data_IF_534942101744
#
_entry.id   IF_534942101744
#
_cell.length_a   1.000
_cell.length_b   1.000
_cell.length_c   1.000
_cell.angle_alpha   90.00
_cell.angle_beta   90.00
_cell.angle_gamma   90.00
#
_symmetry.space_group_name_H-M   'P 1'
#
loop_
_entity.id
_entity.type
_entity.pdbx_description
1 polymer ?
#
# COMPACT_ATOMS: atom_id res chain seq x y z
N UNK A 1 -8.17 22.78 -5.43
CA UNK A 1 -8.19 20.89 -5.52
C UNK A 1 -6.83 20.54 -5.02
N UNK A 2 -6.98 19.20 -5.52
CA UNK A 2 -5.21 19.06 -4.97
C UNK A 2 -4.21 19.31 -6.23
N UNK A 3 -3.47 19.92 -6.01
CA UNK A 3 -2.23 20.50 -7.12
C UNK A 3 -1.39 18.86 -7.13
N UNK A 4 -1.43 18.32 -8.48
CA UNK A 4 -0.89 16.85 -8.56
C UNK A 4 0.56 17.31 -9.69
N UNK A 5 0.79 18.92 -10.63
CA UNK A 5 1.68 18.96 -11.02
C UNK A 5 1.96 20.55 -10.85
N UNK A 6 3.30 20.83 -10.85
CA UNK A 6 3.84 22.35 -10.71
C UNK A 6 4.70 22.56 -12.67
N UNK A 7 3.43 23.30 -12.97
CA UNK A 7 4.30 24.17 -14.16
C UNK A 7 4.93 25.35 -14.45
N UNK A 8 6.17 25.16 -14.98
CA UNK A 8 7.23 26.49 -15.10
C UNK A 8 6.50 27.20 -16.63
N UNK A 9 6.08 28.21 -16.20
CA UNK A 9 5.73 29.21 -17.77
C UNK A 9 6.70 29.27 -18.13
N UNK A 10 5.85 29.24 -19.40
CA UNK A 10 7.29 29.80 -20.47
C UNK A 10 7.01 30.80 -21.36
N UNK A 11 7.52 31.42 -22.09
CA UNK A 11 7.62 32.22 -22.82
C UNK A 11 6.67 32.28 -24.31
N UNK A 12 5.40 33.09 -24.39
CA UNK A 12 4.33 33.06 -24.93
C UNK A 12 2.98 31.90 -24.28
N UNK A 13 2.98 31.75 -23.50
CA UNK A 13 1.78 30.59 -22.48
C UNK A 13 1.11 31.91 -22.01
N UNK A 14 -0.30 31.08 -21.84
CA UNK A 14 -1.76 31.70 -21.69
C UNK A 14 -2.07 30.46 -20.73
N UNK A 15 -2.77 31.12 -19.61
CA UNK A 15 -3.57 30.13 -18.74
C UNK A 15 -4.15 29.35 -19.93
N UNK A 16 -4.85 29.52 -21.00
CA UNK A 16 -5.92 28.78 -21.69
C UNK A 16 -5.36 27.98 -22.49
N UNK A 17 -3.82 28.54 -22.71
CA UNK A 17 -3.31 27.65 -23.70
C UNK A 17 -2.65 26.19 -23.28
N UNK A 18 -1.96 26.80 -21.53
CA UNK A 18 -1.29 25.70 -20.56
C UNK A 18 -2.62 24.79 -20.29
N UNK A 19 -4.10 25.26 -20.01
CA UNK A 19 -5.20 24.15 -19.64
C UNK A 19 -5.34 23.20 -20.78
N UNK A 20 -4.93 23.80 -22.14
CA UNK A 20 -5.65 23.04 -23.64
C UNK A 20 -4.81 22.08 -23.88
N UNK A 21 -3.37 22.56 -24.06
CA UNK A 21 -1.89 21.75 -23.81
C UNK A 21 -2.10 20.44 -23.15
N UNK A 22 -1.91 20.88 -21.54
CA UNK A 22 -2.48 19.71 -20.60
C UNK A 22 -3.11 18.71 -21.25
N UNK A 23 -4.49 18.96 -21.58
CA UNK A 23 -5.72 17.95 -21.36
C UNK A 23 -5.10 17.14 -23.25
N UNK A 24 -4.93 17.93 -24.11
CA UNK A 24 -4.25 16.98 -25.41
C UNK A 24 -3.06 16.03 -24.80
N UNK A 25 -2.35 16.15 -23.91
CA UNK A 25 -1.22 15.36 -23.78
C UNK A 25 -1.87 14.52 -22.58
N UNK A 26 -3.16 14.65 -21.68
CA UNK A 26 -3.53 13.11 -20.89
C UNK A 26 -3.59 12.44 -21.39
N UNK A 27 -3.03 11.29 -21.01
CA UNK A 27 -2.69 9.44 -20.83
C UNK A 27 -1.80 9.28 -21.91
N UNK A 28 -0.62 10.45 -21.88
CA UNK A 28 0.55 10.14 -22.88
C UNK A 28 1.73 9.26 -21.54
N UNK A 29 2.29 8.49 -22.32
CA UNK A 29 2.90 7.42 -21.57
C UNK A 29 4.31 7.68 -22.00
N UNK A 30 5.33 7.25 -20.39
CA UNK A 30 6.93 7.37 -20.68
C UNK A 30 7.62 7.37 -21.63
N UNK A 31 7.35 6.17 -22.30
CA UNK A 31 7.77 6.17 -23.45
C UNK A 31 7.91 6.94 -24.83
N UNK A 32 6.75 7.66 -24.86
CA UNK A 32 5.86 8.20 -25.87
C UNK A 32 7.12 9.66 -25.73
N UNK A 33 6.95 10.00 -24.23
CA UNK A 33 7.74 11.41 -24.11
C UNK A 33 9.80 11.14 -24.49
N UNK A 34 10.01 9.82 -24.04
CA UNK A 34 11.03 9.78 -24.34
C UNK A 34 11.61 9.25 -25.96
N UNK A 35 10.59 8.65 -26.80
CA UNK A 35 10.93 9.15 -28.23
C UNK A 35 10.76 10.21 -28.62
N UNK A 36 10.01 11.31 -28.25
CA UNK A 36 9.77 12.44 -28.45
C UNK A 36 11.28 13.17 -28.06
N UNK A 37 11.78 12.87 -27.33
CA UNK A 37 12.82 14.00 -26.64
C UNK A 37 14.25 12.97 -26.94
N UNK A 38 15.13 12.56 -27.89
CA UNK A 38 15.62 11.54 -27.93
C UNK A 38 17.61 11.59 -27.24
N UNK A 39 17.66 12.99 -27.03
CA UNK A 39 18.62 13.43 -26.09
C UNK A 39 18.36 13.07 -24.75
N UNK A 40 16.73 13.21 -24.15
CA UNK A 40 17.01 13.06 -22.51
C UNK A 40 17.81 11.69 -22.04
N UNK A 41 17.88 11.69 -21.10
CA UNK A 41 18.08 10.44 -20.47
C UNK A 41 17.12 9.78 -18.90
N UNK A 42 16.06 8.98 -19.22
CA UNK A 42 15.03 8.77 -18.69
C UNK A 42 15.27 8.75 -17.16
N UNK A 43 16.56 8.02 -16.86
CA UNK A 43 16.75 8.01 -15.29
C UNK A 43 17.54 8.86 -15.50
N UNK A 44 17.87 9.91 -15.74
CA UNK A 44 18.76 11.04 -15.11
C UNK A 44 18.22 12.54 -15.55
N UNK A 45 17.18 12.54 -14.96
CA UNK A 45 15.93 13.84 -15.57
C UNK A 45 17.39 15.30 -14.70
N UNK A 46 17.58 16.38 -15.91
CA UNK A 46 18.41 17.46 -15.08
C UNK A 46 17.11 18.69 -14.96
N UNK A 47 17.06 19.17 -13.62
CA UNK A 47 16.29 20.21 -13.07
C UNK A 47 16.21 21.05 -14.01
N UNK A 48 15.73 21.44 -14.28
CA UNK A 48 15.52 23.27 -15.38
C UNK A 48 15.74 22.55 -17.13
N UNK A 49 15.99 21.24 -17.33
CA UNK A 49 15.41 20.68 -18.54
C UNK A 49 14.27 20.66 -19.26
N UNK A 50 13.86 21.59 -20.50
CA UNK A 50 13.04 21.62 -20.86
C UNK A 50 12.42 20.53 -21.85
N UNK A 51 11.53 19.54 -21.97
CA UNK A 51 11.08 18.39 -22.62
C UNK A 51 9.71 18.79 -23.45
N UNK A 52 9.79 17.87 -24.25
CA UNK A 52 8.34 17.92 -25.15
C UNK A 52 7.46 16.82 -24.47
N UNK A 53 6.45 16.93 -24.45
CA UNK A 53 5.66 16.10 -24.39
C UNK A 53 4.47 16.09 -25.18
N UNK A 54 4.41 14.99 -26.10
CA UNK A 54 3.65 14.64 -26.96
C UNK A 54 1.89 13.98 -26.74
N UNK A 55 1.11 14.29 -27.51
CA UNK A 55 0.04 14.23 -27.04
C UNK A 55 -0.25 12.46 -27.69
N UNK A 56 -1.11 11.29 -27.11
CA UNK A 56 -1.42 9.82 -27.48
C UNK A 56 -1.32 9.80 -28.97
N UNK A 57 -1.76 10.68 -29.60
CA UNK A 57 -1.64 10.51 -31.21
C UNK A 57 -0.20 10.73 -32.20
N UNK A 58 1.26 11.15 -31.22
CA UNK A 58 2.35 11.64 -31.29
C UNK A 58 2.69 12.66 -31.97
N UNK A 59 1.67 13.63 -31.42
CA UNK A 59 1.48 15.30 -31.92
C UNK A 59 2.36 15.84 -30.59
N UNK A 60 3.15 16.59 -30.99
CA UNK A 60 4.21 17.62 -29.51
C UNK A 60 3.11 18.64 -29.33
N UNK A 61 2.74 18.61 -28.31
CA UNK A 61 2.22 20.13 -27.58
C UNK A 61 2.19 20.61 -26.64
N UNK A 62 2.84 19.93 -25.55
CA UNK A 62 3.15 21.17 -24.54
C UNK A 62 4.74 20.61 -24.57
N UNK A 63 5.33 21.98 -24.56
CA UNK A 63 6.72 21.60 -23.17
C UNK A 63 6.66 22.25 -21.83
N UNK A 64 7.36 20.91 -20.98
CA UNK A 64 7.50 21.33 -19.80
C UNK A 64 8.97 21.02 -19.44
N UNK A 65 8.98 21.89 -18.47
CA UNK A 65 10.20 22.01 -17.28
C UNK A 65 10.27 21.07 -16.02
N UNK A 66 11.24 20.26 -16.07
CA UNK A 66 12.04 19.54 -15.26
C UNK A 66 12.43 19.81 -13.86
N UNK A 67 11.40 19.73 -12.60
CA UNK A 67 11.62 20.23 -11.74
C UNK A 67 12.59 19.35 -10.49
N UNK A 68 12.75 19.48 -9.35
CA UNK A 68 13.12 18.83 -8.61
C UNK A 68 12.13 17.80 -8.36
N UNK A 69 12.72 16.51 -7.81
CA UNK A 69 11.51 15.43 -7.56
C UNK A 69 10.84 14.65 -8.67
N UNK A 70 10.78 15.50 -10.05
CA UNK A 70 10.10 14.84 -11.12
C UNK A 70 10.71 13.11 -11.32
N UNK A 71 10.02 12.72 -11.80
CA UNK A 71 9.73 11.44 -12.85
C UNK A 71 9.36 11.56 -14.19
N UNK A 72 9.23 10.73 -15.50
CA UNK A 72 8.85 10.23 -16.51
C UNK A 72 6.88 9.53 -15.85
N UNK A 73 7.50 8.96 -14.95
CA UNK A 73 5.77 8.41 -14.18
C UNK A 73 5.18 8.96 -13.81
N UNK A 74 5.72 9.87 -12.94
CA UNK A 74 5.54 10.84 -11.63
C UNK A 74 4.32 12.17 -12.68
N UNK A 75 4.92 12.83 -13.98
CA UNK A 75 4.65 13.59 -14.47
C UNK A 75 3.61 12.96 -15.48
N UNK A 76 3.25 11.56 -16.07
CA UNK A 76 2.60 11.36 -16.87
C UNK A 76 1.25 10.75 -16.17
N UNK A 77 1.60 10.17 -14.58
CA UNK A 77 0.42 10.03 -13.74
C UNK A 77 -0.47 11.28 -13.49
N UNK A 78 0.29 12.76 -13.77
CA UNK A 78 0.12 13.89 -12.79
C UNK A 78 -1.05 14.29 -14.59
N UNK A 79 -0.52 14.60 -15.64
CA UNK A 79 -1.51 14.94 -16.62
C UNK A 79 -2.26 13.95 -16.95
N UNK A 80 -2.38 12.77 -16.18
CA UNK A 80 -3.73 12.12 -17.09
C UNK A 80 -4.54 12.12 -15.71
N UNK A 81 -4.25 13.08 -14.84
CA UNK A 81 -5.60 13.28 -13.23
C UNK A 81 -5.88 15.08 -14.05
N UNK A 82 -5.09 15.66 -15.14
CA UNK A 82 -5.71 17.12 -15.85
C UNK A 82 -6.78 17.03 -16.59
N UNK A 83 -7.49 15.90 -16.93
CA UNK A 83 -8.40 15.93 -17.87
C UNK A 83 -9.35 16.73 -17.52
N UNK A 84 -10.25 17.34 -18.62
CA UNK A 84 -10.74 18.38 -18.47
C UNK A 84 -10.21 20.07 -17.69
N UNK A 85 -9.25 19.99 -17.66
CA UNK A 85 -8.38 21.10 -16.53
C UNK A 85 -8.96 22.40 -17.85
N UNK A 86 -9.94 23.46 -17.12
CA UNK A 86 -10.22 24.71 -17.57
C UNK A 86 -8.72 25.54 -16.64
N UNK A 87 -8.78 27.20 -17.24
CA UNK A 87 -8.28 27.80 -17.11
C UNK A 87 -8.40 28.51 -15.66
N UNK A 88 -9.96 28.29 -15.32
CA UNK A 88 -10.45 28.92 -13.90
C UNK A 88 -9.97 27.74 -12.95
N UNK A 89 -9.64 26.84 -13.42
CA UNK A 89 -9.55 25.90 -12.07
C UNK A 89 -8.21 25.91 -11.55
N UNK A 90 -7.26 26.50 -12.96
CA UNK A 90 -6.12 26.91 -12.63
C UNK A 90 -5.78 28.15 -11.40
N UNK A 91 -6.72 29.24 -12.14
CA UNK A 91 -6.66 30.37 -11.36
C UNK A 91 -7.50 30.21 -9.88
N UNK A 92 -8.26 28.99 -9.99
CA UNK A 92 -8.53 29.10 -8.43
C UNK A 92 -7.57 28.21 -7.65
N UNK A 93 -6.47 27.47 -7.91
CA UNK A 93 -5.45 26.90 -7.29
C UNK A 93 -4.29 27.78 -6.84
N UNK A 94 -4.09 29.25 -8.00
CA UNK A 94 -3.38 30.01 -7.77
C UNK A 94 -3.53 31.44 -7.27
N UNK A 95 -3.96 31.58 -6.20
CA UNK A 95 -4.18 32.63 -5.25
C UNK A 95 -3.34 33.75 -6.05
N UNK A 96 -4.23 34.87 -6.07
CA UNK A 96 -3.45 35.95 -7.16
C UNK A 96 -3.08 35.99 -8.61
N UNK A 97 -2.80 35.07 -9.10
CA UNK A 97 -2.66 34.77 -10.35
C UNK A 97 -3.94 34.58 -11.34
N UNK A 98 -3.74 36.00 -12.32
CA UNK A 98 -5.26 35.87 -13.26
C UNK A 98 -4.22 35.64 -14.89
N UNK A 99 -5.68 35.70 -15.83
CA UNK A 99 -4.88 35.23 -16.65
C UNK A 99 -4.04 36.80 -17.32
N UNK A 100 -4.10 37.81 -17.09
CA UNK A 100 -3.12 39.00 -17.06
C UNK A 100 -2.10 38.86 -16.78
N UNK A 101 -1.29 38.37 -15.69
CA UNK A 101 -0.49 38.58 -14.82
C UNK A 101 0.40 37.52 -14.97
N UNK A 102 0.53 36.78 -16.00
CA UNK A 102 1.42 35.74 -15.55
C UNK A 102 2.77 35.84 -16.10
N UNK A 103 3.86 35.86 -15.33
CA UNK A 103 5.30 35.82 -16.05
C UNK A 103 6.08 34.88 -16.36
N UNK A 104 7.03 34.69 -17.48
CA UNK A 104 8.17 33.57 -17.33
C UNK A 104 8.72 33.48 -16.30
N UNK A 105 8.96 32.09 -16.09
CA UNK A 105 9.53 31.15 -14.97
C UNK A 105 9.16 31.47 -13.97
N UNK A 106 7.76 32.00 -13.34
CA UNK A 106 6.48 31.50 -12.37
C UNK A 106 6.08 29.98 -12.24
N UNK A 107 6.20 29.75 -11.20
CA UNK A 107 5.59 27.90 -11.09
C UNK A 107 3.89 28.40 -10.90
N UNK A 108 3.27 27.67 -11.53
CA UNK A 108 2.29 27.31 -11.38
C UNK A 108 1.56 25.79 -10.66
N UNK A 109 1.12 25.90 -10.09
CA UNK A 109 0.15 25.00 -9.37
C UNK A 109 -0.85 24.31 -9.93
N UNK A 110 -0.73 23.23 -10.74
CA UNK A 110 -1.91 22.59 -11.82
C UNK A 110 -2.43 21.60 -10.66
N UNK A 111 -4.18 21.66 -10.53
CA UNK A 111 -4.92 20.98 -10.01
C UNK A 111 -5.60 19.36 -10.64
N UNK A 112 -5.68 18.33 -10.29
CA UNK A 112 -6.40 17.28 -10.93
C UNK A 112 -7.74 17.99 -10.87
N UNK A 113 -8.48 17.49 -12.15
CA UNK A 113 -9.46 17.99 -12.36
C UNK A 113 -10.70 16.39 -12.55
N UNK A 114 -9.89 15.26 -12.89
CA UNK A 114 -10.52 14.13 -12.86
C UNK A 114 -10.55 13.98 -11.00
N UNK A 115 -11.55 13.29 -10.44
CA UNK A 115 -11.37 12.74 -9.48
C UNK A 115 -10.53 11.58 -9.96
N UNK A 116 -9.29 11.12 -9.58
CA UNK A 116 -8.77 9.93 -9.33
C UNK A 116 -10.37 8.81 -9.25
N UNK A 117 -10.04 8.05 -9.88
CA UNK A 117 -10.93 6.96 -9.52
C UNK A 117 -10.27 6.43 -8.44
N UNK A 118 -11.14 6.83 -7.21
CA UNK A 118 -10.35 6.66 -5.86
C UNK A 118 -10.09 5.13 -5.86
N UNK A 119 -8.80 4.82 -6.07
CA UNK A 119 -8.42 3.44 -5.93
C UNK A 119 -9.08 2.52 -4.81
N UNK A 120 -10.51 2.08 -5.20
CA UNK A 120 -11.43 1.48 -3.89
C UNK A 120 -10.77 -0.24 -3.91
N UNK A 121 -10.73 -0.66 -2.84
CA UNK A 121 -10.69 -1.68 -2.49
C UNK A 121 -12.12 -3.06 -3.50
N UNK A 122 -12.35 -3.85 -3.90
CA UNK A 122 -13.50 -4.52 -4.56
C UNK A 122 -13.11 -6.14 -4.81
N UNK A 123 -14.02 -7.03 -4.10
CA UNK A 123 -15.28 -6.44 -4.06
C UNK A 123 -15.81 -6.12 -2.06
N UNK A 124 -16.71 -5.53 -1.80
CA UNK A 124 -17.14 -5.10 -1.04
C UNK A 124 -16.92 -6.19 0.07
N UNK A 125 -16.31 -6.00 1.47
CA UNK A 125 -16.29 -6.84 2.75
C UNK A 125 -16.44 -6.32 4.15
N UNK A 126 -16.59 -7.45 4.93
CA UNK A 126 -16.35 -6.69 6.34
C UNK A 126 -14.84 -6.20 6.79
N UNK A 127 -14.20 -6.84 6.58
CA UNK A 127 -12.59 -6.61 6.81
C UNK A 127 -11.69 -6.81 4.93
N UNK A 128 -12.05 -5.18 4.63
CA UNK A 128 -10.98 -5.01 3.01
C UNK A 128 -9.65 -4.11 3.22
N UNK A 129 -8.41 -5.10 3.64
CA UNK A 129 -7.26 -3.76 4.12
C UNK A 129 -6.27 -3.95 2.68
N UNK A 130 -5.56 -3.27 2.66
CA UNK A 130 -3.51 -3.69 2.47
C UNK A 130 -2.53 -3.34 3.11
N UNK A 131 -2.23 -3.72 2.66
CA UNK A 131 -0.38 -3.62 2.78
C UNK A 131 0.43 -2.47 2.55
N UNK A 132 0.92 -1.69 3.44
CA UNK A 132 1.54 -0.20 2.84
C UNK A 132 3.30 -0.86 3.03
N UNK A 133 3.83 -1.35 2.24
CA UNK A 133 5.10 -1.64 2.67
C UNK A 133 6.03 -0.31 2.68
N UNK A 134 6.81 0.19 3.47
CA UNK A 134 7.80 1.26 3.71
C UNK A 134 9.03 1.65 2.95
N UNK A 135 8.85 0.91 2.09
CA UNK A 135 9.87 0.81 0.99
C UNK A 135 9.44 1.07 -0.53
N UNK A 136 8.05 0.76 -1.20
CA UNK A 136 7.38 1.12 -2.27
C UNK A 136 6.39 1.99 -1.84
N UNK A 137 5.84 2.68 -1.72
CA UNK A 137 5.43 3.77 -1.36
C UNK A 137 3.89 3.55 -2.07
N UNK A 138 2.88 4.78 -2.26
CA UNK A 138 1.74 4.30 -3.00
C UNK A 138 0.78 5.01 -2.86
N UNK A 139 -0.64 4.93 -3.53
CA UNK A 139 -2.06 5.34 -3.05
C UNK A 139 -2.78 4.58 -2.09
N UNK A 140 -3.28 5.29 -1.24
CA UNK A 140 -4.02 4.12 0.02
C UNK A 140 -5.26 4.40 -0.65
N UNK A 141 -5.79 3.03 -0.76
CA UNK A 141 -7.93 2.51 -1.09
C UNK A 141 -8.12 3.74 0.00
N UNK A 142 -9.22 4.43 -0.42
CA UNK A 142 -10.25 5.17 0.66
C UNK A 142 -11.31 4.34 1.05
N UNK A 143 -11.79 3.52 0.66
CA UNK A 143 -12.57 2.31 1.43
C UNK A 143 -12.42 1.22 2.38
N UNK A 144 -10.90 1.23 1.97
CA UNK A 144 -10.61 0.18 2.94
C UNK A 144 -10.72 0.45 4.85
N UNK A 145 -11.44 -0.79 5.09
CA UNK A 145 -11.55 -0.77 6.64
C UNK A 145 -10.49 -1.24 7.64
N UNK A 146 -9.57 -1.87 7.51
CA UNK A 146 -7.69 -1.74 8.04
C UNK A 146 -6.68 -1.83 6.66
N UNK A 147 -5.99 -0.94 7.55
CA UNK A 147 -4.21 -1.15 6.69
C UNK A 147 -3.19 -1.52 7.87
N UNK A 148 -1.93 -2.02 7.21
CA UNK A 148 -1.07 -2.50 7.78
C UNK A 148 0.13 -1.68 7.36
N UNK A 149 0.75 -0.99 8.26
CA UNK A 149 2.16 -0.48 7.79
C UNK A 149 3.39 -1.74 8.16
N UNK A 150 3.98 -1.99 6.80
CA UNK A 150 4.58 -3.20 7.20
C UNK A 150 5.99 -2.88 6.39
N UNK A 151 6.84 -3.39 7.50
CA UNK A 151 8.54 -2.80 7.41
C UNK A 151 9.07 -4.65 7.58
N UNK A 152 9.20 -5.58 7.28
CA UNK A 152 9.44 -6.66 7.24
C UNK A 152 10.44 -6.80 8.86
N UNK A 153 10.10 -6.02 10.11
CA UNK A 153 11.29 -6.39 10.90
C UNK A 153 10.49 -6.76 12.35
N UNK A 154 10.83 -7.76 12.89
CA UNK A 154 10.65 -8.27 14.36
C UNK A 154 11.21 -6.66 15.49
N UNK A 155 12.32 -6.32 15.41
CA UNK A 155 12.82 -5.44 16.26
C UNK A 155 11.70 -4.26 16.19
N UNK A 156 11.40 -3.93 17.73
CA UNK A 156 10.49 -2.89 17.70
C UNK A 156 10.69 -1.84 17.59
N UNK A 157 12.16 -1.02 17.55
CA UNK A 157 12.39 0.16 16.99
C UNK A 157 12.24 0.49 15.23
N UNK A 158 13.28 -0.70 14.71
CA UNK A 158 12.96 -0.31 13.62
C UNK A 158 12.32 -0.50 12.99
N UNK A 159 10.83 -1.36 13.32
CA UNK A 159 9.78 -1.44 12.39
C UNK A 159 8.73 -0.02 12.91
N UNK A 160 9.09 0.52 14.15
CA UNK A 160 8.02 1.98 14.26
C UNK A 160 8.82 3.29 13.17
N UNK A 161 10.22 3.29 13.20
CA UNK A 161 11.33 4.12 12.74
C UNK A 161 10.59 4.09 11.37
N UNK A 162 10.85 2.74 10.62
CA UNK A 162 10.12 2.36 8.92
C UNK A 162 8.96 2.67 8.97
N UNK A 163 7.98 2.43 9.79
CA UNK A 163 6.64 2.76 9.55
C UNK A 163 5.72 3.59 10.13
N UNK A 164 6.68 4.83 10.63
CA UNK A 164 6.81 6.11 10.50
C UNK A 164 6.29 6.75 9.07
N UNK A 165 6.97 6.70 8.30
CA UNK A 165 7.16 7.01 7.08
C UNK A 165 5.48 7.00 5.99
N UNK A 166 5.02 5.47 6.39
CA UNK A 166 3.56 5.20 5.81
C UNK A 166 2.61 5.68 6.84
N UNK A 167 2.33 6.27 8.12
CA UNK A 167 1.65 6.14 8.84
C UNK A 167 0.41 6.58 8.45
N UNK A 168 0.83 7.84 7.54
CA UNK A 168 -0.54 9.20 7.10
C UNK A 168 -0.83 8.51 5.95
N UNK A 169 -0.67 7.43 5.57
CA UNK A 169 -1.59 6.92 4.12
C UNK A 169 -2.21 6.25 5.03
N UNK A 170 -2.35 4.95 5.93
CA UNK A 170 -3.05 4.30 6.55
C UNK A 170 -4.41 4.55 6.79
N UNK A 171 -5.51 3.90 6.13
CA UNK A 171 -6.89 3.92 6.22
C UNK A 171 -7.93 2.85 6.99
N UNK A 172 -8.47 3.51 7.99
CA UNK A 172 -9.05 2.26 8.63
C UNK A 172 -8.87 2.24 9.82
N UNK A 173 -8.82 0.66 10.41
CA UNK A 173 -7.78 -0.12 11.72
C UNK A 173 -6.69 0.31 11.08
N UNK A 174 -6.08 0.89 11.83
CA UNK A 174 -4.37 1.05 11.51
C UNK A 174 -3.54 0.19 12.19
N UNK A 175 -2.87 -0.78 11.40
CA UNK A 175 -1.88 -1.48 11.81
C UNK A 175 -0.33 -1.72 11.79
N UNK A 176 0.54 -1.50 13.20
CA UNK A 176 1.46 -1.92 12.56
C UNK A 176 1.64 -3.10 12.59
N UNK A 177 3.22 -3.87 11.59
CA UNK A 177 2.98 -4.93 11.67
C UNK A 177 4.74 -5.27 12.30
N UNK A 178 5.05 -6.68 12.44
CA UNK A 178 6.15 -7.49 13.12
C UNK A 178 6.72 -8.28 12.00
N UNK A 179 7.35 -8.79 12.46
CA UNK A 179 7.53 -10.24 11.20
C UNK A 179 7.95 -9.34 9.89
N UNK A 180 7.78 -11.24 9.46
CA UNK A 180 7.85 -10.95 7.90
C UNK A 180 9.14 -11.89 7.18
N UNK A 181 9.09 -12.26 6.26
CA UNK A 181 9.75 -13.52 5.12
C UNK A 181 10.99 -13.53 4.68
N UNK A 182 11.89 -12.82 6.22
CA UNK A 182 13.38 -12.23 5.67
C UNK A 182 14.06 -12.42 7.11
N UNK A 183 15.50 -12.61 7.30
CA UNK A 183 15.93 -12.96 8.61
C UNK A 183 15.56 -11.76 9.59
N UNK A 184 15.55 -10.79 9.06
CA UNK A 184 15.31 -9.31 10.13
C UNK A 184 13.88 -9.68 10.95
N UNK A 185 13.24 -10.71 10.09
CA UNK A 185 11.29 -10.54 10.66
C UNK A 185 11.52 -12.01 11.48
N UNK A 186 12.50 -12.73 11.88
CA UNK A 186 12.49 -13.99 12.65
C UNK A 186 12.37 -13.47 13.84
N UNK A 187 10.80 -15.01 14.27
CA UNK A 187 10.54 -14.44 15.86
C UNK A 187 11.36 -15.26 16.76
N UNK A 188 11.65 -14.86 17.56
CA UNK A 188 12.13 -15.56 18.55
C UNK A 188 11.56 -15.21 19.99
N UNK A 189 11.79 -15.66 21.22
CA UNK A 189 11.57 -15.62 22.39
C UNK A 189 11.88 -13.96 23.10
N UNK A 190 12.93 -14.01 22.89
CA UNK A 190 13.64 -12.63 23.01
C UNK A 190 13.06 -11.33 22.30
N UNK A 191 12.74 -11.41 21.07
CA UNK A 191 12.10 -9.98 20.37
C UNK A 191 10.51 -10.22 21.02
N UNK A 192 10.37 -11.35 20.66
CA UNK A 192 8.65 -11.76 21.34
C UNK A 192 8.69 -10.35 22.55
N UNK A 193 9.43 -10.75 23.93
CA UNK A 193 9.55 -10.45 25.20
C UNK A 193 9.63 -8.88 25.21
N UNK A 194 10.76 -8.40 23.91
CA UNK A 194 10.74 -6.96 23.82
C UNK A 194 9.35 -6.03 23.10
N UNK A 195 8.71 -6.97 22.53
CA UNK A 195 7.50 -6.54 21.72
C UNK A 195 5.96 -6.44 23.05
N UNK A 196 6.14 -7.26 23.89
CA UNK A 196 5.42 -7.75 24.49
C UNK A 196 6.01 -5.72 25.60
N UNK A 197 6.71 -5.93 25.79
CA UNK A 197 7.22 -5.26 27.01
C UNK A 197 7.30 -4.04 26.40
N UNK A 198 7.20 -3.68 25.20
CA UNK A 198 6.84 -2.16 24.22
C UNK A 198 5.28 -1.74 24.24
N UNK A 199 4.26 -3.21 23.66
CA UNK A 199 3.10 -3.12 24.32
C UNK A 199 2.76 -2.42 25.07
N UNK A 200 3.40 -3.03 26.33
CA UNK A 200 2.92 -2.87 27.94
C UNK A 200 3.14 -1.29 28.39
N UNK A 201 4.59 -0.62 27.68
CA UNK A 201 5.02 0.51 28.12
C UNK A 201 4.00 1.65 27.16
N UNK A 202 3.17 1.03 26.32
CA UNK A 202 2.79 2.30 25.32
C UNK A 202 3.47 2.62 23.83
N UNK A 203 4.25 2.12 23.81
CA UNK A 203 5.06 2.57 22.71
C UNK A 203 4.41 2.71 21.22
N UNK A 204 3.45 1.90 21.23
CA UNK A 204 2.46 0.91 20.02
C UNK A 204 1.61 2.14 19.78
N UNK A 205 1.00 3.14 20.46
CA UNK A 205 -0.19 3.67 20.74
C UNK A 205 -0.88 5.07 19.62
N UNK A 206 -0.21 4.86 18.79
CA UNK A 206 -0.28 5.56 17.20
C UNK A 206 -1.45 4.59 16.80
N UNK A 207 -1.02 3.30 16.46
CA UNK A 207 -1.49 2.24 16.13
C UNK A 207 -3.33 1.76 16.96
N UNK A 208 -4.01 0.82 15.95
CA UNK A 208 -5.49 0.54 16.69
C UNK A 208 -5.04 -0.99 16.66
N UNK A 209 -4.03 -1.11 16.02
CA UNK A 209 -3.92 -2.98 16.40
C UNK A 209 -2.31 -3.38 16.18
N UNK A 210 -2.06 -4.49 16.08
CA UNK A 210 -0.82 -5.06 16.17
C UNK A 210 -1.16 -6.29 15.11
N UNK A 211 0.12 -6.18 14.05
CA UNK A 211 0.23 -7.60 13.15
C UNK A 211 1.23 -8.13 13.52
N UNK A 212 0.93 -9.46 13.77
CA UNK A 212 2.13 -10.60 13.59
C UNK A 212 2.76 -11.17 12.27
N UNK A 213 3.10 -10.86 11.49
CA UNK A 213 3.96 -11.48 10.39
C UNK A 213 4.79 -12.89 10.44
N UNK A 214 3.90 -13.59 10.72
CA UNK A 214 4.68 -14.97 11.56
C UNK A 214 4.87 -15.76 10.34
N UNK A 215 6.25 -15.81 9.95
CA UNK A 215 6.82 -16.12 8.42
C UNK A 215 8.27 -17.64 8.87
N UNK A 216 8.83 -16.60 9.98
CA UNK A 216 10.42 -17.15 10.37
C UNK A 216 10.51 -17.59 11.58
N UNK A 217 10.97 -18.38 12.53
CA UNK A 217 11.23 -18.16 13.63
C UNK A 217 11.79 -19.49 14.46
N UNK A 218 12.48 -19.42 15.29
CA UNK A 218 12.69 -20.86 16.33
C UNK A 218 11.35 -21.33 17.12
N UNK A 219 11.32 -22.58 17.29
CA UNK A 219 10.27 -23.53 17.78
C UNK A 219 9.49 -23.08 19.17
N UNK A 220 8.84 -23.83 19.71
CA UNK A 220 8.59 -23.28 20.99
C UNK A 220 8.03 -22.07 21.41
N UNK A 221 7.39 -21.45 20.56
CA UNK A 221 6.94 -20.17 20.82
C UNK A 221 5.37 -19.45 20.90
N UNK A 222 4.79 -20.67 21.46
CA UNK A 222 3.05 -20.96 21.22
C UNK A 222 2.70 -19.69 22.94
N UNK A 223 3.65 -19.65 23.85
CA UNK A 223 3.63 -19.71 25.13
C UNK A 223 4.30 -17.62 25.21
N UNK A 224 4.52 -17.63 24.32
CA UNK A 224 5.42 -16.03 24.02
C UNK A 224 4.54 -15.51 23.05
N UNK A 225 3.71 -16.22 21.95
CA UNK A 225 2.91 -15.29 21.21
C UNK A 225 1.02 -15.61 22.16
N UNK A 226 1.07 -16.23 22.97
CA UNK A 226 0.08 -15.88 23.87
C UNK A 226 -0.02 -14.89 24.54
N UNK A 227 1.15 -14.52 25.55
CA UNK A 227 1.93 -13.65 26.13
C UNK A 227 1.79 -12.28 25.70
N UNK A 228 2.10 -12.12 24.40
CA UNK A 228 1.90 -10.80 23.51
C UNK A 228 0.78 -10.65 23.20
N UNK A 229 -0.19 -11.68 22.58
CA UNK A 229 -1.35 -11.29 22.41
C UNK A 229 -2.25 -10.34 23.17
N UNK A 230 -2.09 -11.32 24.91
CA UNK A 230 -2.86 -11.26 25.61
C UNK A 230 -2.79 -9.64 26.22
N UNK A 231 -1.18 -9.20 26.31
CA UNK A 231 -0.49 -7.51 26.21
C UNK A 231 -0.89 -7.21 25.85
N UNK A 232 -1.71 -6.89 24.30
CA UNK A 232 -2.20 -5.88 23.08
C UNK A 232 -2.88 -5.93 23.29
N UNK A 233 -3.76 -7.03 23.63
CA UNK A 233 -5.71 -6.59 24.21
C UNK A 233 -5.82 -6.32 25.28
N UNK A 234 -4.86 -6.37 26.21
CA UNK A 234 -4.93 -5.40 27.82
C UNK A 234 -4.90 -3.94 27.59
N UNK A 235 -4.41 -3.83 26.45
CA UNK A 235 -3.83 -2.12 26.07
C UNK A 235 -4.91 -1.81 24.76
N UNK A 236 -6.14 -2.36 24.21
CA UNK A 236 -7.15 -2.04 24.01
C UNK A 236 -6.80 -2.21 22.20
N UNK A 237 -5.70 -2.79 22.16
CA UNK A 237 -5.27 -3.59 20.60
C UNK A 237 -5.78 -4.07 19.92
N UNK A 238 -6.11 -4.05 18.69
CA UNK A 238 -6.58 -5.16 17.74
C UNK A 238 -5.57 -6.09 17.86
N UNK A 239 -5.34 -7.58 17.36
CA UNK A 239 -4.63 -8.32 17.39
C UNK A 239 -4.95 -9.32 15.83
N UNK A 240 -3.67 -9.12 14.75
CA UNK A 240 -3.97 -9.82 13.66
C UNK A 240 -2.89 -10.52 13.41
N UNK A 241 -2.72 -11.63 12.84
CA UNK A 241 -1.86 -12.68 12.96
C UNK A 241 -1.82 -13.03 11.24
N UNK A 242 -0.69 -13.07 10.81
CA UNK A 242 -0.05 -13.25 9.47
C UNK A 242 0.55 -14.66 9.20
N UNK A 243 0.76 -15.34 7.84
CA UNK A 243 1.09 -16.74 8.30
C UNK A 243 1.33 -16.66 6.49
N UNK A 244 2.35 -17.93 5.89
CA UNK A 244 2.64 -18.34 4.75
C UNK A 244 1.70 -19.40 4.49
N UNK A 245 0.95 -19.33 3.58
CA UNK A 245 -0.18 -20.17 2.99
C UNK A 245 -1.25 -20.87 3.98
N UNK A 246 -0.89 -22.34 4.42
CA UNK A 246 -1.81 -22.93 5.45
C UNK A 246 -0.69 -22.91 6.66
N UNK A 247 0.71 -22.31 6.66
CA UNK A 247 1.24 -22.64 8.17
C UNK A 247 2.63 -21.67 8.25
N UNK A 248 3.00 -20.69 8.94
CA UNK A 248 4.52 -20.62 8.85
C UNK A 248 5.75 -21.38 7.67
N UNK A 249 6.58 -21.11 6.95
CA UNK A 249 7.05 -22.31 6.41
C UNK A 249 8.56 -22.32 7.01
N UNK A 250 9.12 -21.20 7.47
CA UNK A 250 10.43 -21.54 8.25
C UNK A 250 10.29 -21.38 9.66
N UNK A 251 9.10 -22.31 10.64
CA UNK A 251 8.83 -22.53 12.11
C UNK A 251 8.75 -24.25 12.24
N UNK A 252 10.19 -24.82 13.03
CA UNK A 252 9.66 -26.14 12.45
C UNK A 252 8.88 -27.09 13.41
N UNK A 253 8.11 -26.46 14.40
CA UNK A 253 7.00 -26.69 15.18
C UNK A 253 5.34 -26.06 14.26
N UNK A 254 5.61 -25.82 13.47
CA UNK A 254 4.34 -24.94 12.86
C UNK A 254 3.00 -25.32 12.98
N UNK A 255 2.94 -26.39 12.96
CA UNK A 255 2.08 -27.31 13.18
C UNK A 255 1.00 -27.01 14.95
N UNK A 256 2.12 -27.59 15.53
CA UNK A 256 1.52 -27.14 17.14
C UNK A 256 1.68 -25.57 17.62
N UNK A 257 2.11 -24.86 16.78
CA UNK A 257 2.07 -23.02 16.98
C UNK A 257 0.39 -23.06 16.15
N UNK A 258 0.61 -23.43 14.72
CA UNK A 258 -0.83 -23.09 14.32
C UNK A 258 -2.24 -23.76 15.43
N UNK A 259 -2.24 -24.74 15.95
CA UNK A 259 -3.18 -25.12 17.04
C UNK A 259 -3.46 -23.80 18.04
N UNK A 260 -2.27 -23.63 18.35
CA UNK A 260 -2.32 -22.35 19.59
C UNK A 260 -3.22 -21.15 19.42
N UNK A 261 -2.62 -20.94 17.85
CA UNK A 261 -3.55 -19.78 16.99
C UNK A 261 -4.74 -20.10 16.72
N UNK A 262 -5.45 -21.33 16.39
CA UNK A 262 -6.52 -21.43 16.17
C UNK A 262 -7.51 -21.34 17.72
N UNK A 263 -7.14 -21.62 18.66
CA UNK A 263 -7.18 -21.56 19.79
C UNK A 263 -7.34 -20.43 20.62
N UNK A 264 -6.64 -19.33 20.15
CA UNK A 264 -6.20 -18.36 21.05
C UNK A 264 -7.50 -17.37 20.60
N UNK A 265 -8.03 -16.57 21.70
CA UNK A 265 -9.52 -16.05 21.82
C UNK A 265 -9.04 -14.40 21.83
N UNK A 266 -7.19 -13.84 21.97
CA UNK A 266 -6.90 -12.98 21.79
C UNK A 266 -7.17 -12.54 20.43
N UNK A 267 -6.97 -13.20 19.61
CA UNK A 267 -6.68 -12.79 18.28
C UNK A 267 -8.02 -12.65 17.58
N UNK A 268 -7.74 -11.49 16.72
CA UNK A 268 -9.43 -10.81 16.36
C UNK A 268 -9.03 -11.04 14.62
N UNK A 269 -8.39 -11.50 14.05
CA UNK A 269 -7.98 -11.83 12.58
C UNK A 269 -7.16 -12.85 12.69
N UNK A 270 -7.12 -13.75 11.72
CA UNK A 270 -6.13 -15.07 11.24
C UNK A 270 -6.22 -14.72 9.76
N UNK A 271 -4.87 -14.57 9.03
CA UNK A 271 -4.70 -14.09 7.72
C UNK A 271 -3.76 -14.91 7.50
N UNK A 272 -4.58 -15.85 6.61
CA UNK A 272 -2.84 -16.98 5.35
C UNK A 272 -2.94 -16.25 4.44
N UNK A 273 -1.65 -16.43 3.99
CA UNK A 273 -1.15 -15.90 2.33
C UNK A 273 -1.79 -16.56 2.15
N UNK A 274 -2.49 -16.13 0.56
CA UNK A 274 -3.07 -17.06 -0.90
C UNK A 274 -2.15 -17.00 -2.09
N UNK A 275 -0.73 -16.93 -2.07
CA UNK A 275 0.04 -16.13 -2.91
C UNK A 275 1.48 -16.47 -2.65
N UNK A 276 2.21 -16.98 -3.30
CA UNK A 276 4.14 -16.77 -2.74
C UNK A 276 4.64 -15.93 -3.37
N UNK A 277 4.53 -15.22 -4.49
CA UNK A 277 5.51 -13.79 -5.03
C UNK A 277 4.69 -12.59 -4.89
N UNK A 278 3.08 -12.59 -5.00
CA UNK A 278 2.92 -11.53 -4.89
C UNK A 278 2.10 -11.10 -6.58
N UNK A 279 2.36 -11.52 -7.13
CA UNK A 279 2.28 -11.59 -8.15
C UNK A 279 1.46 -12.75 -9.46
N UNK A 280 0.67 -13.84 -8.34
CA UNK A 280 -0.22 -14.90 -9.31
C UNK A 280 -1.54 -14.11 -10.03
N UNK A 281 -1.73 -14.39 -10.42
CA UNK A 281 -3.20 -14.15 -11.13
C UNK A 281 -4.47 -15.12 -10.34
N UNK A 282 -4.38 -16.12 -9.59
CA UNK A 282 -5.05 -16.87 -8.94
C UNK A 282 -4.81 -16.89 -7.55
N UNK A 283 -5.63 -17.60 -6.85
CA UNK A 283 -5.21 -17.91 -4.99
C UNK A 283 -4.52 -19.10 -4.91
N UNK A 284 -3.14 -19.15 -4.38
CA UNK A 284 -2.57 -20.58 -3.93
C UNK A 284 -3.06 -21.29 -2.68
N UNK A 285 -3.09 -22.13 -2.63
CA UNK A 285 -3.87 -23.24 -1.64
C UNK A 285 -3.00 -24.17 -0.94
N UNK A 286 -1.97 -24.19 -1.67
CA UNK A 286 -0.67 -24.69 -1.05
C UNK A 286 -0.73 -25.40 0.51
N UNK A 287 -0.69 -26.15 1.01
CA UNK A 287 -0.49 -26.82 2.65
C UNK A 287 0.58 -26.89 2.94
N UNK A 288 1.58 -26.33 3.94
CA UNK A 288 2.23 -27.09 4.65
C UNK A 288 2.27 -27.71 6.12
N UNK A 289 3.55 -28.35 6.68
CA UNK A 289 3.53 -28.69 8.11
C UNK A 289 2.47 -29.68 8.19
N UNK A 290 1.53 -30.30 7.43
CA UNK A 290 0.49 -30.78 7.73
C UNK A 290 -1.19 -30.09 8.32
N UNK A 291 -0.55 -29.27 8.17
CA UNK A 291 -2.23 -27.70 8.83
C UNK A 291 -2.72 -27.76 7.02
N UNK A 292 -3.86 -28.49 7.03
CA UNK A 292 -4.99 -28.17 5.78
C UNK A 292 -5.76 -27.19 5.78
N UNK A 293 -6.34 -26.68 4.82
CA UNK A 293 -7.22 -25.83 5.36
C UNK A 293 -8.59 -25.99 6.32
N UNK A 294 -8.90 -27.18 6.34
CA UNK A 294 -10.45 -27.72 7.06
C UNK A 294 -10.05 -27.57 8.53
N UNK A 295 -9.28 -27.51 8.90
CA UNK A 295 -8.47 -27.03 10.59
C UNK A 295 -8.69 -25.59 10.74
N UNK A 296 -8.42 -25.14 9.54
CA UNK A 296 -9.72 -22.83 9.90
C UNK A 296 -10.77 -23.31 10.55
N UNK A 297 -11.23 -23.95 10.11
CA UNK A 297 -12.77 -23.78 10.52
C UNK A 297 -13.18 -24.05 12.00
N UNK A 298 -12.24 -24.64 12.69
CA UNK A 298 -12.31 -24.29 14.49
C UNK A 298 -11.74 -22.96 14.67
N UNK A 299 -10.91 -22.45 14.04
CA UNK A 299 -10.52 -20.97 14.61
C UNK A 299 -11.21 -20.01 14.75
N UNK A 300 -10.77 -19.74 16.04
CA UNK A 300 -11.69 -18.34 17.07
C UNK A 300 -11.41 -17.01 16.19
N UNK A 301 -10.52 -16.98 15.73
CA UNK A 301 -10.13 -15.53 15.16
C UNK A 301 -11.14 -15.47 13.51
N UNK A 302 -11.20 -14.45 13.52
CA UNK A 302 -12.01 -14.27 12.15
C UNK A 302 -11.12 -14.15 11.06
N UNK A 303 -11.27 -15.26 9.79
CA UNK A 303 -10.21 -15.67 8.69
C UNK A 303 -10.63 -14.78 7.05
N UNK A 304 -9.28 -13.86 7.75
CA UNK A 304 -9.62 -12.97 6.66
C UNK A 304 -8.03 -13.04 5.62
N UNK A 305 -7.98 -13.22 4.65
CA UNK A 305 -7.03 -14.05 4.00
C UNK A 305 -6.15 -12.83 3.05
N UNK A 306 -4.79 -12.93 3.10
CA UNK A 306 -4.07 -12.04 2.42
C UNK A 306 -4.04 -12.64 0.68
N UNK A 307 -4.48 -11.64 0.03
CA UNK A 307 -4.65 -12.33 -1.44
C UNK A 307 -3.50 -11.32 -2.50
N UNK A 308 -2.99 -11.79 -3.54
CA UNK A 308 -2.86 -10.53 -4.48
C UNK A 308 -3.35 -9.41 -4.58
N UNK A 309 -4.83 -9.88 -5.60
CA UNK A 309 -6.09 -8.73 -5.38
C UNK A 309 -7.21 -8.67 -4.85
N UNK A 310 -7.81 -8.03 -4.37
CA UNK A 310 -9.16 -8.37 -3.97
C UNK A 310 -9.96 -8.99 -5.26
N UNK A 311 -9.94 -8.60 -5.90
CA UNK A 311 -10.56 -9.39 -7.25
C UNK A 311 -10.58 -11.53 -6.99
N UNK A 312 -9.70 -11.51 -6.15
CA UNK A 312 -9.39 -13.15 -6.20
C UNK A 312 -10.32 -13.26 -5.13
N UNK A 313 -11.15 -12.72 -4.20
CA UNK A 313 -11.77 -13.07 -3.03
C UNK A 313 -13.25 -13.92 -3.07
N UNK A 314 -14.24 -13.84 -4.22
CA UNK A 314 -15.31 -14.53 -4.64
C UNK A 314 -14.18 -15.92 -4.74
N UNK A 315 -13.61 -16.38 -5.00
CA UNK A 315 -13.21 -17.52 -5.93
C UNK A 315 -12.40 -18.24 -4.04
N UNK A 316 -11.89 -17.38 -3.99
CA UNK A 316 -11.49 -17.49 -1.83
C UNK A 316 -12.40 -18.31 -1.17
N UNK A 317 -13.10 -17.26 -1.27
CA UNK A 317 -14.88 -17.78 -0.40
C UNK A 317 -15.35 -19.41 -0.99
N UNK A 318 -15.28 -19.36 -2.10
CA UNK A 318 -15.95 -20.68 -2.91
C UNK A 318 -15.37 -21.64 -2.50
N UNK A 319 -13.60 -21.83 -1.96
CA UNK A 319 -12.93 -22.78 -1.70
C UNK A 319 -13.03 -22.87 -0.57
N UNK A 320 -12.79 -22.33 0.54
CA UNK A 320 -13.03 -22.21 1.84
C UNK A 320 -14.16 -22.53 2.51
N UNK A 321 -15.42 -22.44 1.72
CA UNK A 321 -16.79 -22.64 1.80
C UNK A 321 -16.66 -24.28 2.25
N UNK A 322 -16.47 -25.13 1.19
CA UNK A 322 -15.82 -26.19 0.86
C UNK A 322 -14.93 -26.95 1.54
N UNK A 323 -14.55 -26.67 2.30
CA UNK A 323 -13.75 -26.57 3.89
C UNK A 323 -14.05 -26.81 5.13
N UNK A 324 -15.61 -25.96 4.96
CA UNK A 324 -16.32 -25.80 6.69
C UNK A 324 -15.84 -24.26 7.22
N UNK A 325 -15.24 -23.61 6.25
CA UNK A 325 -14.68 -22.44 6.59
C UNK A 325 -15.07 -21.08 5.95
N UNK A 326 -16.02 -20.26 6.59
CA UNK A 326 -16.24 -18.51 6.51
C UNK A 326 -15.67 -17.45 6.44
N UNK A 327 -14.95 -17.17 5.19
CA UNK A 327 -14.13 -15.69 5.45
C UNK A 327 -14.80 -14.69 5.60
N UNK A 328 -14.50 -13.81 6.50
CA UNK A 328 -15.15 -12.76 6.90
C UNK A 328 -14.14 -11.07 6.13
N UNK A 329 -13.21 -11.73 5.25
CA UNK A 329 -12.95 -10.02 4.33
C UNK A 329 -11.56 -10.24 3.22
N UNK A 330 -10.57 -9.72 3.05
CA UNK A 330 -9.44 -10.12 2.72
C UNK A 330 -8.59 -9.04 3.06
N UNK A 331 -7.30 -9.15 2.58
CA UNK A 331 -6.10 -7.97 2.87
C UNK A 331 -5.27 -8.01 1.54
N UNK A 332 -5.41 -7.22 0.76
CA UNK A 332 -4.64 -7.03 -0.75
C UNK A 332 -3.50 -6.47 -0.65
N UNK A 333 -2.30 -7.59 -0.91
CA UNK A 333 -1.10 -7.16 -1.22
C UNK A 333 -0.39 -6.55 -2.28
N UNK A 334 -1.21 -6.37 -3.41
CA UNK A 334 -0.88 -5.88 -4.25
C UNK A 334 -1.17 -3.94 -4.51
N UNK A 335 -0.20 -3.00 -4.40
CA UNK A 335 -0.57 -1.55 -4.59
C UNK A 335 -1.54 -1.34 -5.37
N UNK A 336 -2.66 -0.53 -5.10
CA UNK A 336 -3.36 -0.44 -6.30
C UNK A 336 -2.57 1.22 -6.71
#
# INVERSE_FOLDING_TARGET
MKTVLFYTILKGDTLSGIATSINHVSGVTGQQIEAANPAMQPNALEIGQEIKIPSPTGKHVLTYTILSGDTLFGICSALSQCAALSYQNIEQDNLGVTASDIQPGQLLSIPATQSTPEKSLSPIAENMGYWDCTWQGGNAPSNATLSLAFSGWVDVKSALEDSNTVLNNLVGCKYISFGGGNENGAFDSANLADLTDAINQGALKQYDGIAYDVEEGVSGLEDDFKTSFKAAKAKGFNVLVTISHSAPYDISDASLLMDSFFDDANIDILSPQLYTTGEETENNYETSHGVNWARYATCKAAIVPSLVTGSLYPSAQSYFSQQGVTLQGYIQWKHI
#
